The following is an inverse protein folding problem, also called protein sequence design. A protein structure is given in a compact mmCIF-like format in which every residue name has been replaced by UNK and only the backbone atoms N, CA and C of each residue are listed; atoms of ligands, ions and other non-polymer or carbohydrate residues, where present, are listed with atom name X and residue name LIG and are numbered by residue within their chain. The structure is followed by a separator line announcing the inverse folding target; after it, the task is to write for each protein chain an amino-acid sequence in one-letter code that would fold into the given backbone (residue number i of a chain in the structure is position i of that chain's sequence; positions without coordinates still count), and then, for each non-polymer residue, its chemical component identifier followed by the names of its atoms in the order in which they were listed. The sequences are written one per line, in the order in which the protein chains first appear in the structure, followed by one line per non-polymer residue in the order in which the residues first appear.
data_IF_933260787075
#
_entry.id   IF_933260787075
#
_cell.length_a   1.000
_cell.length_b   1.000
_cell.length_c   1.000
_cell.angle_alpha   90.00
_cell.angle_beta   90.00
_cell.angle_gamma   90.00
#
_symmetry.space_group_name_H-M   'P 1'
#
loop_
_entity.id
_entity.type
_entity.pdbx_description
1 polymer ?
#
# COMPACT_ATOMS: atom_id res chain seq x y z
N UNK A 1 -6.74 0.48 7.07
CA UNK A 1 -5.99 0.44 6.11
C UNK A 1 -6.31 -0.24 4.69
N UNK A 2 -6.81 -1.46 5.01
CA UNK A 2 -7.25 -2.01 3.28
C UNK A 2 -8.11 -1.03 2.74
N UNK A 3 -9.22 -0.52 3.49
CA UNK A 3 -10.39 -0.07 3.02
C UNK A 3 -9.46 1.45 2.25
N UNK A 4 -8.70 2.22 2.70
CA UNK A 4 -8.09 3.20 1.98
C UNK A 4 -7.28 3.17 1.03
N UNK A 5 -6.34 1.75 1.31
CA UNK A 5 -5.49 1.63 -0.09
C UNK A 5 -6.40 1.41 -1.02
N UNK A 6 -7.61 0.83 -0.98
CA UNK A 6 -8.88 0.43 -2.17
C UNK A 6 -9.18 1.74 -2.62
N UNK A 7 -9.94 2.98 -2.11
CA UNK A 7 -9.49 4.50 -2.55
C UNK A 7 -8.35 4.76 -3.23
N UNK A 8 -7.23 4.45 -2.64
CA UNK A 8 -6.11 4.93 -3.34
C UNK A 8 -6.09 4.20 -4.69
N UNK A 9 -6.99 2.78 -4.95
CA UNK A 9 -6.59 2.37 -6.27
C UNK A 9 -7.73 2.34 -7.28
N UNK A 10 -8.41 3.11 -6.68
CA UNK A 10 -9.79 3.75 -7.19
C UNK A 10 -11.37 3.23 -6.97
N UNK A 11 -11.75 2.17 -6.19
CA UNK A 11 -12.84 1.70 -5.47
C UNK A 11 -13.71 2.96 -4.27
N UNK A 12 -14.60 2.70 -4.66
CA UNK A 12 -15.74 3.51 -4.18
C UNK A 12 -16.35 2.80 -2.62
N UNK A 13 -17.16 3.55 -1.79
CA UNK A 13 -18.16 2.95 -0.93
C UNK A 13 -18.65 1.93 -2.05
N UNK A 14 -19.03 0.75 -1.17
CA UNK A 14 -20.23 -0.07 -2.05
C UNK A 14 -21.75 0.77 -1.77
N UNK A 15 -21.73 1.88 -0.74
CA UNK A 15 -23.64 2.66 -1.27
C UNK A 15 -23.43 3.72 -2.33
N UNK A 16 -21.73 3.59 -2.64
CA UNK A 16 -21.87 4.31 -3.56
C UNK A 16 -21.95 6.03 -3.37
N UNK A 17 -21.80 6.25 -2.14
CA UNK A 17 -21.94 7.49 -2.02
C UNK A 17 -23.04 8.18 -1.78
N UNK A 18 -24.41 7.27 -1.99
CA UNK A 18 -25.28 7.51 -2.24
C UNK A 18 -26.84 6.58 -1.30
N UNK A 19 -27.79 7.26 -2.26
CA UNK A 19 -28.72 6.11 -1.97
C UNK A 19 -28.81 4.99 -3.08
N UNK A 20 -29.74 3.91 -2.61
CA UNK A 20 -30.17 2.57 -3.73
C UNK A 20 -30.25 2.63 -4.74
N UNK A 21 -30.16 3.86 -5.57
CA UNK A 21 -30.04 4.77 -7.24
C UNK A 21 -28.21 5.21 -7.24
N UNK A 22 -27.82 4.77 -6.61
CA UNK A 22 -26.71 5.13 -6.73
C UNK A 22 -25.59 3.85 -6.84
N UNK A 23 -24.33 3.24 -7.25
CA UNK A 23 -23.79 2.17 -8.16
C UNK A 23 -22.49 2.96 -7.04
N UNK A 24 -21.13 1.94 -6.85
CA UNK A 24 -19.82 1.90 -6.71
C UNK A 24 -19.30 1.61 -7.91
N UNK A 25 -19.60 1.18 -9.00
CA UNK A 25 -20.04 0.37 -9.86
C UNK A 25 -19.01 -0.61 -10.74
N UNK A 26 -19.42 -1.43 -9.50
CA UNK A 26 -18.63 -3.01 -9.19
C UNK A 26 -20.11 -3.98 -9.56
N UNK A 27 -20.72 -4.58 -10.82
CA UNK A 27 -21.72 -5.64 -10.91
C UNK A 27 -22.04 -6.62 -9.64
N UNK A 28 -20.70 -6.88 -9.20
CA UNK A 28 -20.85 -8.31 -8.08
C UNK A 28 -21.16 -7.61 -6.67
N UNK A 29 -21.27 -6.39 -6.10
CA UNK A 29 -20.98 -5.85 -5.12
C UNK A 29 -23.10 -5.40 -5.01
N UNK A 30 -23.82 -5.85 -3.89
CA UNK A 30 -24.98 -5.85 -3.72
C UNK A 30 -25.04 -3.79 -3.75
N UNK A 31 -26.35 -3.63 -4.43
CA UNK A 31 -26.49 -1.83 -3.86
C UNK A 31 -26.70 -1.67 -2.27
N UNK A 32 -26.09 -0.82 -1.74
CA UNK A 32 -26.18 -0.17 -0.42
C UNK A 32 -26.97 0.61 -0.13
N UNK A 33 -27.95 1.53 0.45
CA UNK A 33 -28.39 2.81 0.79
C UNK A 33 -27.39 3.73 1.43
N UNK A 34 -26.59 2.72 1.90
CA UNK A 34 -25.63 3.56 3.08
C UNK A 34 -24.99 2.18 3.69
N UNK A 35 -23.94 3.55 4.27
CA UNK A 35 -22.96 2.68 5.11
C UNK A 35 -23.46 1.87 6.34
N UNK A 36 -23.01 0.61 6.11
CA UNK A 36 -23.11 -0.40 7.40
C UNK A 36 -22.33 -0.44 8.75
N UNK A 37 -22.54 -0.32 10.01
CA UNK A 37 -21.58 -0.64 11.09
C UNK A 37 -22.02 -1.73 11.97
N UNK A 38 -20.80 -2.35 12.21
CA UNK A 38 -20.59 -3.28 13.09
C UNK A 38 -20.53 -5.12 12.39
N UNK A 39 -21.75 -6.05 13.01
CA UNK A 39 -21.18 -7.12 11.67
C UNK A 39 -22.71 -7.62 11.97
N UNK A 40 -24.23 -6.77 11.43
CA UNK A 40 -25.26 -7.14 11.67
C UNK A 40 -25.53 -7.20 10.17
N UNK A 41 -26.30 -8.87 8.99
CA UNK A 41 -26.78 -8.55 8.53
C UNK A 41 -27.51 -7.99 8.01
N UNK A 42 -27.49 -7.07 6.56
CA UNK A 42 -28.83 -5.66 6.65
C UNK A 42 -28.89 -6.07 5.59
N UNK A 43 -30.28 -5.86 4.92
CA UNK A 43 -30.82 -5.78 3.41
C UNK A 43 -31.02 -4.37 3.67
N UNK A 44 -30.43 -3.32 3.08
CA UNK A 44 -31.15 -1.58 2.74
C UNK A 44 -31.55 -1.42 1.36
N UNK A 45 -31.30 -2.16 0.54
CA UNK A 45 -31.92 -1.86 -0.90
C UNK A 45 -32.52 -3.17 -1.81
N UNK A 46 -34.05 -3.63 -0.86
CA UNK A 46 -34.51 -4.87 -1.06
C UNK A 46 -35.51 -5.47 -2.29
N UNK A 47 -35.28 -4.08 -3.21
CA UNK A 47 -35.59 -4.51 -4.44
C UNK A 47 -34.49 -4.70 -5.31
N UNK A 48 -32.75 -4.70 -4.87
CA UNK A 48 -32.04 -5.20 -5.52
C UNK A 48 -31.15 -7.10 -5.62
N UNK A 49 -30.06 -6.78 -5.78
CA UNK A 49 -29.28 -7.84 -5.85
C UNK A 49 -29.15 -8.61 -4.32
N UNK A 50 -29.91 -8.15 -3.17
CA UNK A 50 -29.91 -9.05 -1.73
C UNK A 50 -29.07 -8.35 -0.49
N UNK A 51 -28.71 -8.55 0.18
CA UNK A 51 -27.89 -8.07 1.29
C UNK A 51 -26.65 -7.03 1.21
N UNK A 52 -27.01 -6.30 2.12
CA UNK A 52 -25.58 -5.45 1.81
C UNK A 52 -24.19 -6.11 2.30
N UNK A 53 -23.51 -6.53 1.48
CA UNK A 53 -21.88 -6.91 1.33
C UNK A 53 -21.38 -6.57 2.71
N UNK A 54 -21.54 -6.87 4.13
CA UNK A 54 -20.52 -6.63 5.05
C UNK A 54 -19.25 -6.89 5.22
N UNK A 55 -18.97 -8.24 5.01
CA UNK A 55 -17.71 -8.14 4.85
C UNK A 55 -16.92 -7.35 3.89
N UNK A 56 -17.19 -6.85 2.90
CA UNK A 56 -16.57 -5.98 1.98
C UNK A 56 -15.57 -4.94 2.49
N UNK A 57 -14.48 -4.78 1.93
CA UNK A 57 -13.40 -4.00 2.98
C UNK A 57 -13.82 -2.77 2.30
N UNK A 58 -14.82 -2.26 1.47
CA UNK A 58 -15.10 -0.68 0.88
C UNK A 58 -16.62 -0.28 2.00
N UNK A 59 -17.02 -1.64 2.96
CA UNK A 59 -17.82 -0.86 3.90
C UNK A 59 -17.21 0.09 5.07
N UNK A 60 -18.18 0.45 5.80
CA UNK A 60 -17.33 0.85 6.86
C UNK A 60 -17.59 -0.41 8.44
N UNK A 61 -18.18 -1.56 7.84
CA UNK A 61 -18.19 -2.32 9.30
C UNK A 61 -17.17 -2.73 9.92
N UNK A 62 -17.08 -3.29 11.14
CA UNK A 62 -15.70 -3.73 12.20
C UNK A 62 -15.18 -4.52 11.19
N UNK A 63 -13.37 -3.79 11.41
CA UNK A 63 -12.32 -5.20 10.65
C UNK A 63 -12.54 -6.68 10.75
N UNK A 64 -13.32 -6.49 12.43
CA UNK A 64 -13.55 -8.47 12.35
C UNK A 64 -14.82 -9.20 11.12
N UNK A 65 -15.25 -8.44 10.58
CA UNK A 65 -16.50 -9.11 9.74
C UNK A 65 -15.91 -8.68 8.17
N UNK A 66 -15.00 -7.98 7.98
CA UNK A 66 -14.55 -7.33 6.57
C UNK A 66 -13.60 -8.10 6.60
N UNK A 67 -13.58 -9.23 5.20
CA UNK A 67 -13.03 -10.11 4.55
C UNK A 67 -12.91 -10.15 3.25
N UNK A 68 -12.93 -9.35 2.44
CA UNK A 68 -13.54 -9.80 1.17
C UNK A 68 -13.23 -8.55 -0.01
N UNK A 69 -12.73 -8.56 -1.07
CA UNK A 69 -12.75 -7.80 -2.07
C UNK A 69 -13.20 -8.66 -3.23
N UNK A 70 -14.35 -8.05 -3.93
CA UNK A 70 -14.84 -8.81 -5.04
C UNK A 70 -14.11 -8.68 -6.56
N UNK A 71 -14.50 -9.95 -7.41
CA UNK A 71 -13.87 -9.91 -8.72
C UNK A 71 -13.88 -8.49 -10.01
N UNK A 72 -15.02 -7.75 -9.30
CA UNK A 72 -15.10 -6.72 -10.23
C UNK A 72 -14.40 -5.56 -9.32
N UNK A 73 -14.40 -5.28 -8.40
CA UNK A 73 -13.31 -4.86 -8.00
C UNK A 73 -11.91 -4.75 -7.90
N UNK A 74 -11.62 -6.15 -8.38
CA UNK A 74 -10.43 -6.17 -8.77
C UNK A 74 -10.11 -5.40 -10.08
N UNK A 75 -11.04 -5.89 -10.90
CA UNK A 75 -11.29 -5.42 -12.38
C UNK A 75 -10.67 -3.72 -12.57
N UNK A 76 -11.32 -3.13 -11.51
CA UNK A 76 -11.54 -1.83 -11.54
C UNK A 76 -9.96 -1.15 -10.76
N UNK A 77 -9.44 -1.96 -10.02
CA UNK A 77 -8.34 -1.64 -9.39
C UNK A 77 -7.03 -2.01 -10.59
N UNK A 78 -7.49 -3.20 -11.41
CA UNK A 78 -6.38 -3.07 -12.64
C UNK A 78 -6.60 -2.13 -13.77
N UNK A 79 -8.14 -1.77 -13.97
CA UNK A 79 -8.22 -0.77 -14.68
C UNK A 79 -7.37 0.63 -14.63
N UNK A 80 -7.26 0.80 -12.89
CA UNK A 80 -6.94 2.28 -12.56
C UNK A 80 -5.32 2.41 -12.50
N UNK A 81 -4.78 0.85 -12.00
CA UNK A 81 -3.40 0.90 -12.37
C UNK A 81 -2.67 0.71 -13.89
N UNK A 82 -3.77 0.26 -14.81
CA UNK A 82 -3.59 -0.10 -16.00
C UNK A 82 -3.57 1.89 -17.06
N UNK A 83 -4.92 2.77 -16.58
CA UNK A 83 -4.92 3.86 -17.46
C UNK A 83 -4.99 4.97 -16.43
N UNK A 84 -4.95 4.63 -15.12
CA UNK A 84 -4.59 6.29 -14.55
C UNK A 84 -3.01 7.05 -14.53
N UNK A 85 -2.91 8.32 -14.92
CA UNK A 85 -1.54 8.70 -14.85
C UNK A 85 -1.19 8.61 -13.34
N UNK A 86 -1.43 8.90 -12.63
CA UNK A 86 -1.07 8.86 -10.80
C UNK A 86 -0.86 7.50 -10.52
N UNK A 87 -1.10 6.22 -11.36
CA UNK A 87 -1.13 5.10 -10.74
C UNK A 87 0.33 4.22 -11.92
N UNK A 88 0.02 4.10 -13.33
CA UNK A 88 0.59 3.32 -14.07
C UNK A 88 2.15 3.58 -13.96
N UNK A 89 2.76 3.89 -13.20
CA UNK A 89 3.88 4.29 -12.75
C UNK A 89 4.46 3.54 -11.57
N UNK A 90 3.55 3.25 -11.15
CA UNK A 90 3.56 1.94 -9.81
C UNK A 90 4.21 0.54 -10.64
N UNK A 91 3.35 0.25 -11.37
CA UNK A 91 3.92 -1.07 -12.33
C UNK A 91 5.11 -1.21 -12.58
N UNK A 92 6.08 -0.55 -13.26
CA UNK A 92 7.18 0.05 -13.92
C UNK A 92 7.97 0.28 -12.52
N UNK A 93 7.72 0.77 -11.68
CA UNK A 93 8.73 1.26 -10.18
C UNK A 93 10.06 0.49 -9.71
N UNK A 94 10.77 0.85 -10.16
CA UNK A 94 12.50 0.38 -9.44
C UNK A 94 12.94 0.60 -8.50
N UNK A 95 11.62 0.63 -7.27
CA UNK A 95 12.05 0.35 -5.73
C UNK A 95 12.20 -0.79 -5.28
N UNK A 96 12.09 -1.78 -5.85
CA UNK A 96 12.73 -3.13 -5.54
C UNK A 96 13.92 -3.57 -6.43
N UNK A 97 14.34 -2.72 -7.27
CA UNK A 97 15.93 -2.97 -8.07
C UNK A 97 16.82 -2.71 -7.12
N UNK A 98 17.94 -3.18 -6.54
CA UNK A 98 19.07 -2.90 -6.15
C UNK A 98 19.42 -1.48 -6.52
N UNK A 99 20.20 -0.49 -5.25
CA UNK A 99 20.55 0.81 -5.68
C UNK A 99 21.79 0.88 -7.08
N UNK A 100 21.82 1.06 -7.67
CA UNK A 100 23.22 1.22 -8.15
C UNK A 100 24.26 1.67 -7.08
N UNK A 101 25.00 0.92 -6.96
CA UNK A 101 26.55 1.46 -5.73
C UNK A 101 27.51 2.66 -7.32
N UNK A 102 27.52 3.59 -6.32
CA UNK A 102 28.72 4.77 -7.21
C UNK A 102 29.68 4.82 -6.32
N UNK A 103 30.89 5.06 -6.91
CA UNK A 103 32.51 5.41 -6.10
C UNK A 103 32.19 5.63 -5.20
N UNK A 104 31.68 7.19 -4.64
CA UNK A 104 31.28 7.97 -3.51
C UNK A 104 30.12 7.65 -3.25
N UNK A 105 29.24 6.02 -3.07
CA UNK A 105 28.14 5.72 -2.10
C UNK A 105 29.09 4.98 -0.76
N UNK A 106 28.36 5.62 0.45
CA UNK A 106 29.10 5.49 1.22
C UNK A 106 28.27 3.92 1.47
N UNK A 107 29.72 3.08 2.03
CA UNK A 107 29.07 1.59 2.45
C UNK A 107 29.46 1.45 4.04
N UNK A 108 28.23 0.83 4.96
CA UNK A 108 29.14 0.15 5.78
C UNK A 108 29.21 -0.90 5.95
N UNK A 109 30.28 -1.30 6.52
CA UNK A 109 30.72 -2.92 6.40
C UNK A 109 30.53 -2.82 7.89
N UNK A 110 29.74 -3.74 8.61
CA UNK A 110 29.75 -4.71 9.75
C UNK A 110 30.68 -5.95 9.44
N UNK A 111 31.64 -4.69 10.27
CA UNK A 111 33.06 -6.69 10.12
C UNK A 111 32.86 -7.49 11.31
N UNK A 112 31.77 -6.96 12.80
CA UNK A 112 31.27 -8.51 13.38
C UNK A 112 30.26 -7.95 14.24
N UNK A 113 29.47 -9.19 14.14
CA UNK A 113 28.16 -9.10 15.49
C UNK A 113 29.07 -9.79 16.24
N UNK A 114 29.03 -9.46 17.61
CA UNK A 114 29.01 -10.01 18.61
C UNK A 114 27.90 -10.61 19.18
N UNK A 115 27.75 -11.87 18.81
CA UNK A 115 26.88 -12.75 19.82
C UNK A 115 27.06 -12.82 21.12
N UNK A 116 26.82 -12.04 22.00
CA UNK A 116 26.68 -11.90 23.41
C UNK A 116 28.38 -11.72 24.19
N UNK A 117 28.53 -10.63 24.89
CA UNK A 117 30.05 -9.95 25.99
C UNK A 117 30.33 -8.86 24.96
N UNK A 118 30.22 -7.55 25.57
CA UNK A 118 30.93 -6.66 26.12
C UNK A 118 32.40 -6.43 25.27
N UNK A 119 32.26 -5.56 23.73
CA UNK A 119 33.45 -4.58 23.93
C UNK A 119 33.61 -3.32 23.02
N UNK A 120 33.96 -2.72 23.43
CA UNK A 120 34.01 -1.09 23.06
C UNK A 120 34.36 -0.88 21.79
N UNK A 121 33.71 0.24 21.17
CA UNK A 121 33.41 0.41 19.67
C UNK A 121 34.89 1.07 19.63
N UNK A 122 35.70 0.76 18.71
CA UNK A 122 36.65 1.66 18.01
C UNK A 122 36.39 0.96 16.22
N UNK A 123 36.20 2.74 16.14
CA UNK A 123 35.49 2.87 14.75
C UNK A 123 36.82 3.19 14.10
N UNK A 124 37.28 2.08 13.36
CA UNK A 124 38.69 1.73 12.01
C UNK A 124 37.90 2.59 10.73
N UNK A 125 38.08 4.12 10.91
CA UNK A 125 38.11 4.50 9.33
C UNK A 125 39.35 4.45 8.47
N UNK A 126 39.00 3.10 7.37
CA UNK A 126 40.26 2.47 6.49
C UNK A 126 39.70 3.78 5.74
N UNK A 127 40.99 5.14 5.72
CA UNK A 127 41.19 5.98 4.40
C UNK A 127 42.01 5.42 3.30
N UNK A 128 42.42 5.19 2.36
CA UNK A 128 43.33 5.05 1.43
C UNK A 128 44.94 6.13 1.36
N UNK A 129 45.55 6.04 1.13
CA UNK A 129 47.45 7.09 1.30
C UNK A 129 46.52 8.03 0.00
N UNK A 130 45.69 7.26 -0.45
CA UNK A 130 44.94 8.44 -2.30
C UNK A 130 44.30 9.61 -1.70
N UNK A 131 43.72 9.04 -0.92
CA UNK A 131 42.26 10.16 -0.78
C UNK A 131 43.08 11.48 0.98
N UNK A 132 44.09 10.66 1.39
CA UNK A 132 44.91 11.53 2.56
C UNK A 132 45.50 13.08 1.43
N UNK A 133 46.50 12.42 0.34
CA UNK A 133 46.58 13.53 -0.46
C UNK A 133 45.65 14.62 -1.14
N UNK A 134 44.58 14.30 -1.34
CA UNK A 134 43.70 15.26 -1.57
C UNK A 134 43.17 16.27 -0.78
N UNK A 135 43.43 15.82 0.50
CA UNK A 135 42.90 16.95 1.37
C UNK A 135 43.80 17.82 1.80
N UNK A 136 45.24 17.58 1.61
CA UNK A 136 46.02 18.95 1.86
C UNK A 136 46.56 19.16 0.71
N UNK A 137 45.84 19.82 -0.45
CA UNK A 137 45.71 20.20 -1.70
C UNK A 137 44.77 20.57 -2.05
N UNK A 138 43.81 21.59 -1.23
CA UNK A 138 43.10 22.92 -1.81
C UNK A 138 43.33 23.94 -0.66
N UNK A 139 44.07 25.32 -1.47
CA UNK A 139 43.92 26.20 -0.98
C UNK A 139 42.99 26.91 0.07
#
# INVERSE_FOLDING_TARGET
MTHEVGHFLGLRHIWGDGNCSVDDFCLDTPNAAAANYGCNTTDSCPDGQGNDMIENYMDYTDDLCMNIFTNDQKLRILAVMDNSPRRVSLKTSPTSAPIPLFANDAEVKIENYCTGGLVTQHIKYSFTIEELLILLQQP
#
